data_IF_304668867157
#
_entry.id   IF_304668867157
#
_cell.length_a   1.000
_cell.length_b   1.000
_cell.length_c   1.000
_cell.angle_alpha   90.00
_cell.angle_beta   90.00
_cell.angle_gamma   90.00
#
_symmetry.space_group_name_H-M   'P 1'
#
loop_
_entity.id
_entity.type
_entity.pdbx_description
1 polymer ?
#
# COMPACT_ATOMS: atom_id res chain seq x y z
N UNK A 1 3.77 22.64 2.72
CA UNK A 1 3.13 22.47 1.51
C UNK A 1 2.68 20.85 1.70
N UNK A 2 1.41 20.47 1.88
CA UNK A 2 0.96 19.33 1.81
C UNK A 2 1.52 18.39 0.80
N UNK A 3 2.19 17.97 -0.18
CA UNK A 3 2.28 17.24 -1.12
C UNK A 3 0.54 16.29 -1.33
N UNK A 4 0.28 16.53 -2.71
CA UNK A 4 -1.33 15.93 -3.07
C UNK A 4 -1.33 14.09 -2.90
N UNK A 5 -2.47 14.25 -2.04
CA UNK A 5 -2.61 12.99 -1.55
C UNK A 5 -3.62 12.13 -2.58
N UNK A 6 -3.08 12.51 -4.11
CA UNK A 6 -4.03 11.62 -5.05
C UNK A 6 -3.36 10.38 -5.81
N UNK A 7 -3.49 9.24 -5.09
CA UNK A 7 -2.83 8.07 -5.86
C UNK A 7 -4.00 8.07 -6.89
N UNK A 8 -3.02 7.68 -8.16
CA UNK A 8 -3.33 7.14 -9.17
C UNK A 8 -3.34 5.76 -10.09
N UNK A 9 -3.69 5.15 -10.62
CA UNK A 9 -3.62 4.04 -11.11
C UNK A 9 -2.61 3.52 -11.90
N UNK A 10 -1.37 2.72 -11.26
CA UNK A 10 -0.16 2.69 -12.28
C UNK A 10 0.87 3.79 -10.89
N UNK A 11 0.59 4.39 -10.34
CA UNK A 11 1.46 4.76 -9.55
C UNK A 11 2.35 3.87 -8.74
N UNK A 12 3.67 4.27 -8.62
CA UNK A 12 4.09 3.52 -7.32
C UNK A 12 5.04 3.59 -6.37
N UNK A 13 4.79 2.58 -5.31
CA UNK A 13 4.68 3.39 -3.98
C UNK A 13 6.34 2.15 -3.40
N UNK A 14 6.96 2.62 -2.16
CA UNK A 14 7.80 1.95 -1.95
C UNK A 14 7.30 1.57 -0.65
N UNK A 15 7.13 0.28 0.00
CA UNK A 15 7.50 -0.05 1.46
C UNK A 15 8.24 -0.16 1.85
N UNK A 16 7.78 0.98 3.27
CA UNK A 16 8.83 1.75 3.92
C UNK A 16 9.00 0.83 5.40
N UNK A 17 7.79 -0.21 5.92
CA UNK A 17 7.63 -1.14 6.88
C UNK A 17 7.08 -2.09 6.17
N UNK A 18 7.68 -3.35 6.06
CA UNK A 18 7.17 -4.00 5.26
C UNK A 18 6.23 -5.53 6.11
N UNK A 19 5.42 -6.41 5.29
CA UNK A 19 4.70 -7.77 6.62
C UNK A 19 4.87 -9.22 5.62
N UNK A 20 4.22 -10.33 5.74
CA UNK A 20 4.54 -11.16 5.31
C UNK A 20 3.86 -11.27 3.37
N UNK A 21 3.46 -10.22 2.75
CA UNK A 21 3.04 -10.34 1.86
C UNK A 21 4.01 -8.87 0.79
N UNK A 22 4.45 -7.85 1.89
CA UNK A 22 5.30 -6.73 1.49
C UNK A 22 6.91 -6.79 1.92
N UNK A 23 7.53 -6.54 0.84
CA UNK A 23 9.07 -5.79 1.81
C UNK A 23 9.49 -5.05 1.69
N UNK A 24 10.18 -4.20 2.94
CA UNK A 24 10.66 -3.36 2.80
C UNK A 24 11.47 -2.79 1.86
N UNK A 25 11.16 -1.92 1.16
CA UNK A 25 12.38 -1.27 -0.05
C UNK A 25 11.87 -2.03 -1.10
N UNK A 26 10.75 -2.83 -1.29
CA UNK A 26 10.32 -2.62 -2.84
C UNK A 26 9.58 -2.19 -3.04
N UNK A 27 9.39 -1.66 -4.78
CA UNK A 27 8.83 -1.23 -5.05
C UNK A 27 7.35 -1.71 -5.63
N UNK A 28 6.20 -1.36 -4.97
CA UNK A 28 4.71 -2.00 -5.31
C UNK A 28 3.95 -0.81 -6.97
N UNK A 29 3.01 -1.66 -7.48
CA UNK A 29 2.41 -0.90 -8.26
C UNK A 29 0.65 -0.37 -7.93
N UNK A 30 -0.05 0.53 -8.10
CA UNK A 30 -1.42 0.87 -7.40
C UNK A 30 -1.77 0.33 -8.75
N UNK A 31 -2.68 -0.58 -8.71
CA UNK A 31 -3.76 -0.67 -9.31
C UNK A 31 -4.85 -0.25 -9.14
N UNK A 32 -6.13 -0.88 -9.21
CA UNK A 32 -7.69 -0.61 -9.37
C UNK A 32 -7.72 0.64 -8.27
N UNK A 33 -8.08 1.94 -8.54
CA UNK A 33 -8.97 2.92 -6.97
C UNK A 33 -10.08 2.70 -6.74
N UNK A 34 -10.65 2.34 -5.68
CA UNK A 34 -12.45 2.18 -5.19
C UNK A 34 -12.79 3.62 -5.04
N UNK A 35 -11.79 4.16 -4.46
CA UNK A 35 -12.45 5.44 -4.01
C UNK A 35 -11.35 6.34 -3.32
N UNK A 36 -11.52 7.41 -2.84
CA UNK A 36 -10.31 8.60 -2.24
C UNK A 36 -9.33 8.53 -1.19
N UNK A 37 -10.04 7.08 -0.53
CA UNK A 37 -10.00 5.94 0.79
C UNK A 37 -8.81 4.66 0.39
N UNK A 38 -9.65 4.07 -0.79
CA UNK A 38 -9.18 2.43 -0.91
C UNK A 38 -8.59 2.46 -2.35
N UNK A 39 -8.00 1.66 -2.23
CA UNK A 39 -6.92 1.46 -3.72
C UNK A 39 -5.97 0.11 -3.38
N UNK A 40 -6.28 -0.79 -5.00
CA UNK A 40 -5.62 -2.14 -4.86
C UNK A 40 -3.84 -1.47 -4.92
N UNK A 41 -3.27 -2.28 -4.35
CA UNK A 41 -1.79 -2.71 -4.68
C UNK A 41 -1.09 -3.93 -4.75
N UNK A 42 -0.96 -4.07 -5.99
CA UNK A 42 -0.53 -4.99 -6.70
C UNK A 42 1.12 -5.90 -5.67
N UNK A 43 1.09 -7.42 -5.46
CA UNK A 43 2.03 -7.64 -4.81
C UNK A 43 3.04 -7.98 -6.53
N UNK A 44 4.14 -8.56 -5.67
CA UNK A 44 5.51 -8.52 -6.47
C UNK A 44 4.97 -9.33 -8.03
N UNK A 45 4.51 -10.70 -7.47
CA UNK A 45 3.53 -11.37 -8.97
C UNK A 45 2.54 -11.01 -9.70
N UNK A 46 2.72 -9.83 -9.47
CA UNK A 46 1.27 -8.82 -10.27
C UNK A 46 -0.11 -9.63 -10.57
N UNK A 47 -0.13 -11.11 -10.31
CA UNK A 47 -1.33 -11.70 -10.27
C UNK A 47 -2.27 -11.61 -9.12
N UNK A 48 -1.82 -11.25 -8.21
CA UNK A 48 -2.41 -10.75 -6.71
C UNK A 48 -2.83 -9.10 -6.29
N UNK A 49 -3.80 -8.91 -5.70
CA UNK A 49 -3.62 -8.02 -4.68
C UNK A 49 -4.15 -7.81 -3.74
N UNK A 50 -3.72 -6.77 -2.25
CA UNK A 50 -4.20 -6.33 -1.46
C UNK A 50 -5.15 -4.93 -1.52
N UNK A 51 -6.14 -4.89 -0.99
CA UNK A 51 -7.00 -2.93 -0.77
C UNK A 51 -5.71 -2.55 0.26
N UNK A 52 -5.30 -1.56 0.09
CA UNK A 52 -4.64 -0.43 0.78
C UNK A 52 -5.61 0.85 1.08
N UNK A 53 -4.93 1.25 2.10
CA UNK A 53 -6.28 2.19 3.09
C UNK A 53 -5.06 3.56 2.90
N UNK A 54 -5.35 4.67 2.35
CA UNK A 54 -4.97 6.38 2.76
C UNK A 54 -6.08 6.90 3.31
N UNK A 55 -5.27 7.22 4.59
CA UNK A 55 -5.61 8.02 5.82
C UNK A 55 -4.82 8.79 6.28
N UNK A 56 -5.19 9.78 8.05
CA UNK A 56 -4.48 10.56 8.11
C UNK A 56 -2.73 9.66 8.73
N UNK A 57 -3.19 8.24 9.25
CA UNK A 57 -1.49 7.41 9.02
C UNK A 57 -0.90 7.31 7.80
N UNK A 58 -1.17 8.01 6.99
CA UNK A 58 -0.08 7.77 5.20
C UNK A 58 -1.14 6.70 4.48
N UNK A 59 -0.33 5.47 4.02
CA UNK A 59 -0.82 4.57 3.72
C UNK A 59 -0.03 2.90 3.61
N UNK A 60 -1.20 2.19 4.12
CA UNK A 60 -0.99 1.09 4.32
C UNK A 60 -1.78 -0.35 3.92
N UNK A 61 -1.71 -1.35 4.42
CA UNK A 61 -2.18 -2.67 3.75
C UNK A 61 -2.36 -3.03 5.16
N UNK A 62 -3.67 -3.54 6.12
CA UNK A 62 -3.76 -3.85 7.30
C UNK A 62 -4.19 -5.10 7.41
N UNK A 63 -4.13 -6.13 8.10
CA UNK A 63 -4.80 -7.37 7.48
C UNK A 63 -5.17 -7.68 9.47
N UNK A 64 -6.51 -8.12 9.68
CA UNK A 64 -7.12 -8.60 11.01
C UNK A 64 -6.39 -10.03 11.34
N UNK A 65 -5.55 -9.97 11.49
CA UNK A 65 -5.30 -11.64 11.55
C UNK A 65 -4.80 -11.22 13.38
N UNK A 66 -5.51 -12.37 14.09
CA UNK A 66 -5.25 -12.38 15.74
C UNK A 66 -3.63 -12.95 16.30
N UNK A 67 -2.63 -12.96 14.90
CA UNK A 67 -1.56 -14.03 15.31
C UNK A 67 -0.50 -12.92 15.03
N UNK A 68 -0.27 -11.77 14.27
CA UNK A 68 0.59 -11.23 13.42
C UNK A 68 1.51 -10.12 14.29
N UNK A 69 2.38 -10.10 14.79
CA UNK A 69 3.36 -9.21 15.29
C UNK A 69 3.70 -7.65 14.37
N UNK A 70 3.50 -8.10 13.10
CA UNK A 70 3.57 -7.10 11.98
C UNK A 70 2.14 -7.33 10.94
N UNK A 71 1.24 -6.91 11.38
CA UNK A 71 0.07 -6.94 10.60
C UNK A 71 -0.12 -5.86 9.29
N UNK A 72 0.59 -4.72 9.70
CA UNK A 72 -0.11 -3.69 9.07
C UNK A 72 1.13 -3.37 7.72
N UNK A 73 1.27 -3.23 6.73
CA UNK A 73 2.54 -2.77 5.66
C UNK A 73 1.90 -1.42 5.78
N UNK A 74 3.31 -0.32 5.78
CA UNK A 74 3.35 0.77 5.22
C UNK A 74 4.24 0.83 3.74
N UNK A 75 3.41 2.57 3.14
CA UNK A 75 3.91 2.79 1.81
C UNK A 75 4.35 4.23 1.67
N UNK A 76 5.44 4.96 0.84
CA UNK A 76 5.49 6.31 0.56
C UNK A 76 5.20 6.07 -0.94
N UNK A 77 4.57 7.69 -1.87
CA UNK A 77 4.37 7.38 -3.03
C UNK A 77 6.12 7.94 -3.67
N UNK A 78 6.26 7.12 -4.54
CA UNK A 78 7.48 7.55 -4.84
C UNK A 78 6.96 8.60 -6.04
N UNK A 79 7.65 9.38 -6.74
CA UNK A 79 7.79 10.52 -7.35
C UNK A 79 7.31 10.04 -8.78
#
# INVERSE_FOLDING_TARGET
>A
MKENHNIHTNDKLICTQGNAYYSEGEVYTVGRIVNDKYFQLLTSGNDDHWYATLDDQGIYVSFDTATATNNKAFFDKIA
#
